data_IF_320927973742
#
_entry.id   IF_320927973742
#
_cell.length_a   1.000
_cell.length_b   1.000
_cell.length_c   1.000
_cell.angle_alpha   90.00
_cell.angle_beta   90.00
_cell.angle_gamma   90.00
#
_symmetry.space_group_name_H-M   'P 1'
#
loop_
_entity.id
_entity.type
_entity.pdbx_description
1 polymer ?
#
# COMPACT_ATOMS: atom_id res chain seq x y z
N UNK A 1 7.06 2.41 6.92
CA UNK A 1 5.12 2.72 7.24
C UNK A 1 5.26 3.63 8.94
N UNK A 2 4.83 2.95 9.87
CA UNK A 2 4.42 3.58 11.05
C UNK A 2 5.57 5.27 10.87
N UNK A 3 6.40 5.41 11.00
CA UNK A 3 7.25 6.49 11.32
C UNK A 3 6.84 7.76 10.22
N UNK A 4 6.10 7.49 9.38
CA UNK A 4 6.14 8.30 8.44
C UNK A 4 4.59 8.61 8.61
N UNK A 5 4.17 7.97 9.25
CA UNK A 5 2.39 8.41 9.91
C UNK A 5 2.31 8.74 11.26
N UNK A 6 3.34 8.48 12.14
CA UNK A 6 3.71 9.11 13.16
C UNK A 6 4.22 10.97 12.83
N UNK A 7 4.70 11.06 11.60
CA UNK A 7 5.27 12.32 11.23
C UNK A 7 4.62 12.72 10.24
N UNK A 8 2.92 12.41 10.29
CA UNK A 8 2.07 12.73 9.47
C UNK A 8 2.03 13.26 8.03
N UNK A 9 2.66 12.37 7.45
CA UNK A 9 3.62 12.37 6.18
C UNK A 9 2.19 11.91 5.28
N UNK A 10 1.85 12.53 4.31
CA UNK A 10 1.41 12.03 2.85
C UNK A 10 2.18 10.64 2.66
N UNK A 11 1.25 9.33 2.94
CA UNK A 11 1.72 8.29 2.86
C UNK A 11 0.38 7.20 2.07
N UNK A 12 1.42 6.39 0.92
CA UNK A 12 0.21 5.62 0.14
C UNK A 12 1.13 3.95 0.93
N UNK A 13 0.13 3.70 1.73
CA UNK A 13 0.61 1.96 1.74
C UNK A 13 0.48 1.20 0.97
N UNK A 14 1.10 0.13 0.34
CA UNK A 14 1.18 -0.94 -0.59
C UNK A 14 1.05 -2.15 -0.02
N UNK A 15 -0.38 -2.80 -0.16
CA UNK A 15 -0.73 -4.08 0.90
C UNK A 15 -0.92 -5.55 0.13
N UNK A 16 -0.03 -6.54 -0.42
CA UNK A 16 -0.46 -7.60 -1.32
C UNK A 16 -1.40 -9.22 0.04
N UNK A 17 -0.18 -9.95 0.19
CA UNK A 17 -0.91 -11.21 1.25
C UNK A 17 -0.80 -10.74 2.51
N UNK A 18 -0.18 -9.66 2.90
CA UNK A 18 -0.21 -9.23 4.11
C UNK A 18 -1.54 -7.98 4.61
N UNK A 19 -2.58 -7.94 5.63
CA UNK A 19 -3.55 -7.46 6.30
C UNK A 19 -3.17 -5.91 6.82
N UNK A 20 -3.71 -4.76 6.86
CA UNK A 20 -3.38 -3.48 7.61
C UNK A 20 -4.06 -3.88 8.50
N UNK A 21 -4.62 -5.25 8.71
CA UNK A 21 -6.05 -4.70 9.80
C UNK A 21 -5.15 -4.89 11.25
N UNK A 22 -4.09 -5.44 11.56
CA UNK A 22 -3.73 -5.60 12.37
C UNK A 22 -2.41 -4.55 13.24
N UNK A 23 -1.65 -3.82 12.25
CA UNK A 23 -0.80 -2.69 12.14
C UNK A 23 -1.26 -2.04 11.42
N UNK A 24 -1.95 -1.12 11.16
CA UNK A 24 -2.49 -0.18 9.77
C UNK A 24 -1.72 1.24 9.99
N UNK A 25 -1.43 1.92 8.74
CA UNK A 25 -0.90 3.25 9.28
C UNK A 25 -1.99 4.19 9.90
N UNK A 26 -1.63 4.87 10.93
CA UNK A 26 -2.23 5.76 11.76
C UNK A 26 -2.30 7.00 11.61
N UNK A 27 -2.72 7.05 10.48
CA UNK A 27 -2.81 8.76 10.00
C UNK A 27 -3.98 8.89 9.16
N UNK A 28 -4.50 10.21 9.30
CA UNK A 28 -5.90 10.76 8.25
C UNK A 28 -4.92 10.96 6.82
N UNK A 29 -3.69 10.97 6.75
CA UNK A 29 -3.02 11.22 5.59
C UNK A 29 -2.38 10.64 4.80
N UNK A 30 -3.07 9.02 5.32
CA UNK A 30 -2.48 7.85 4.93
C UNK A 30 -3.42 7.34 3.93
N UNK A 31 -2.92 6.29 2.92
CA UNK A 31 -3.94 5.52 1.86
C UNK A 31 -3.25 4.45 1.92
N UNK A 32 -4.56 3.44 1.92
CA UNK A 32 -3.68 1.77 1.69
C UNK A 32 -4.33 1.27 0.34
N UNK A 33 -3.83 0.60 -0.43
CA UNK A 33 -3.97 0.13 -1.43
C UNK A 33 -4.23 -1.49 -1.34
N UNK A 34 -4.88 -1.77 -1.33
CA UNK A 34 -4.76 -3.61 -1.32
C UNK A 34 -5.52 -4.26 -2.67
N UNK A 35 -5.34 -5.03 -3.55
CA UNK A 35 -6.50 -5.48 -4.08
C UNK A 35 -6.76 -7.17 -4.32
N UNK A 36 -6.53 -7.31 -2.77
CA UNK A 36 -7.31 -8.78 -2.54
C UNK A 36 -7.73 -8.52 -0.92
N UNK A 37 -8.97 -9.39 -0.45
CA UNK A 37 -8.99 -9.75 0.56
C UNK A 37 -8.60 -11.24 1.32
N UNK A 38 -8.46 -11.33 2.50
CA UNK A 38 -7.95 -12.38 3.29
C UNK A 38 -6.53 -12.70 2.86
N UNK A 39 -5.75 -13.77 3.18
CA UNK A 39 -4.49 -14.17 2.89
C UNK A 39 -4.23 -15.18 1.95
N UNK A 40 -4.41 -15.14 0.46
CA UNK A 40 -3.79 -15.78 -0.21
C UNK A 40 -2.21 -16.10 -0.42
N UNK A 41 -1.97 -17.26 -0.60
CA UNK A 41 -0.34 -17.80 -0.65
C UNK A 41 -0.42 -18.10 -2.52
N UNK A 42 -0.33 -17.09 -3.27
CA UNK A 42 -0.37 -17.42 -4.49
C UNK A 42 1.12 -16.10 -4.95
N UNK A 43 1.80 -17.39 -5.25
CA UNK A 43 2.99 -16.61 -5.83
C UNK A 43 3.59 -16.72 -7.27
N UNK A 44 3.87 -15.53 -7.71
CA UNK A 44 4.16 -16.32 -9.19
C UNK A 44 5.76 -15.70 -9.05
N UNK A 45 6.45 -16.78 -10.38
CA UNK A 45 7.83 -17.32 -10.04
C UNK A 45 8.10 -18.70 -8.79
N UNK A 46 8.94 -19.03 -9.80
CA UNK A 46 9.48 -20.35 -9.66
C UNK A 46 10.42 -20.55 -8.30
N UNK A 47 10.81 -19.34 -7.75
CA UNK A 47 11.40 -18.95 -6.51
C UNK A 47 10.58 -19.25 -5.16
N UNK A 48 11.24 -19.02 -4.02
CA UNK A 48 10.62 -19.26 -2.83
C UNK A 48 10.60 -18.05 -2.04
N UNK A 49 11.49 -17.21 -3.11
CA UNK A 49 11.39 -15.59 -3.19
C UNK A 49 10.27 -14.57 -4.02
N UNK A 50 9.74 -15.19 -4.97
CA UNK A 50 9.06 -14.43 -5.87
C UNK A 50 7.91 -13.62 -5.25
N UNK A 51 7.81 -12.52 -6.00
CA UNK A 51 6.38 -11.51 -5.71
C UNK A 51 5.33 -12.18 -5.86
N UNK A 52 4.25 -11.71 -4.83
CA UNK A 52 3.26 -11.75 -4.91
C UNK A 52 1.96 -10.84 -5.76
N UNK A 53 1.63 -12.18 -6.32
CA UNK A 53 0.66 -11.43 -7.69
C UNK A 53 -0.34 -10.10 -6.98
N UNK A 54 -0.51 -10.32 -6.46
CA UNK A 54 -1.65 -8.91 -5.57
C UNK A 54 -0.68 -7.47 -5.65
N UNK A 55 0.77 -7.80 -5.17
CA UNK A 55 1.60 -6.67 -5.28
C UNK A 55 2.13 -6.32 -6.78
N UNK A 56 2.08 -7.08 -7.65
CA UNK A 56 2.71 -7.25 -8.95
C UNK A 56 1.19 -6.26 -9.86
N UNK A 57 0.21 -6.87 -9.54
CA UNK A 57 -1.06 -5.92 -10.01
C UNK A 57 -1.17 -4.66 -9.51
N UNK A 58 -0.42 -4.20 -8.29
CA UNK A 58 -0.88 -2.74 -8.37
C UNK A 58 -0.11 -1.87 -9.30
N UNK A 59 -0.42 -1.47 -10.21
CA UNK A 59 0.22 -0.54 -11.15
C UNK A 59 0.56 0.73 -10.77
N UNK A 60 1.72 1.11 -11.24
CA UNK A 60 2.78 2.44 -10.83
C UNK A 60 1.77 3.29 -11.24
N UNK A 61 0.93 3.57 -11.93
CA UNK A 61 -0.13 4.90 -12.17
C UNK A 61 -1.51 5.01 -11.32
N UNK A 62 -2.05 2.95 -11.08
CA UNK A 62 -2.60 3.83 -9.73
C UNK A 62 -2.24 4.38 -8.35
N UNK A 63 -0.58 3.66 -8.31
CA UNK A 63 0.09 4.87 -6.83
C UNK A 63 0.53 5.89 -7.19
N UNK A 64 0.64 6.39 -8.00
CA UNK A 64 0.61 7.72 -8.59
C UNK A 64 -0.33 8.90 -8.68
N UNK A 65 -1.12 8.05 -9.06
CA UNK A 65 -3.19 8.97 -8.90
C UNK A 65 -3.05 9.16 -7.48
N UNK A 66 -3.10 8.38 -6.65
CA UNK A 66 -3.44 8.16 -4.96
C UNK A 66 -2.53 9.04 -4.72
N UNK A 67 -1.10 9.00 -4.93
CA UNK A 67 0.07 9.96 -3.97
C UNK A 67 0.05 11.24 -4.57
N UNK A 68 -0.65 11.70 -5.89
CA UNK A 68 -0.76 13.31 -6.50
C UNK A 68 -2.01 13.48 -5.55
N UNK A 69 -3.08 12.94 -5.61
CA UNK A 69 -4.45 13.38 -4.65
C UNK A 69 -4.12 13.62 -3.16
N UNK A 70 -2.77 13.25 -2.69
CA UNK A 70 -2.54 13.52 -0.96
C UNK A 70 -2.03 14.80 -0.96
N UNK A 71 -0.79 14.83 -2.42
CA UNK A 71 0.18 15.86 -2.22
C UNK A 71 -0.81 17.51 -2.37
N UNK A 72 -2.15 17.31 -3.36
CA UNK A 72 -3.06 18.38 -3.54
C UNK A 72 -3.37 18.47 -2.57
N UNK A 73 -3.90 17.55 -1.63
CA UNK A 73 -4.73 18.12 -0.63
C UNK A 73 -3.69 18.67 0.58
N UNK A 74 -2.55 18.42 0.78
CA UNK A 74 -1.43 18.92 1.78
C UNK A 74 -1.21 20.03 1.45
N UNK A 75 -1.47 20.92 0.13
CA UNK A 75 -0.74 22.04 -0.64
C UNK A 75 -2.44 22.89 -0.54
N UNK A 76 -3.20 22.43 -0.43
CA UNK A 76 -4.16 23.05 -0.13
C UNK A 76 -4.89 24.01 0.87
#
# INVERSE_FOLDING_TARGET
MHVAAALNRPLVALYGPSSPDFTPPLSHKARVIRLITGYHKVRKGDAAEGYHQSLIDITPTRVLEELNSLLLQEEA
#
